data_IF_752400598741
#
_entry.id   IF_752400598741
#
_cell.length_a   1.000
_cell.length_b   1.000
_cell.length_c   1.000
_cell.angle_alpha   90.00
_cell.angle_beta   90.00
_cell.angle_gamma   90.00
#
_symmetry.space_group_name_H-M   'P 1'
#
loop_
_entity.id
_entity.type
_entity.pdbx_description
1 polymer ?
#
# COMPACT_ATOMS: atom_id res chain seq x y z
N UNK A 1 29.50 -5.55 -9.15
CA UNK A 1 28.91 -4.93 -9.64
C UNK A 1 27.54 -5.26 -8.85
N UNK A 2 26.86 -5.00 -7.99
CA UNK A 2 25.98 -5.35 -7.37
C UNK A 2 24.71 -4.94 -7.98
N UNK A 3 24.48 -5.96 -8.95
CA UNK A 3 23.41 -5.86 -9.60
C UNK A 3 22.53 -6.42 -9.54
N UNK A 4 22.35 -7.36 -7.65
CA UNK A 4 21.00 -7.69 -7.59
C UNK A 4 20.11 -6.67 -6.78
N UNK A 5 20.82 -5.82 -6.59
CA UNK A 5 19.52 -4.93 -5.92
C UNK A 5 18.56 -3.87 -6.85
N UNK A 6 18.76 -4.48 -8.13
CA UNK A 6 18.59 -3.38 -9.15
C UNK A 6 17.13 -3.87 -9.44
N UNK A 7 16.48 -5.18 -9.12
CA UNK A 7 15.36 -5.48 -9.20
C UNK A 7 14.32 -5.15 -8.30
N UNK A 8 14.85 -5.19 -7.14
CA UNK A 8 13.97 -4.16 -5.89
C UNK A 8 13.93 -2.70 -6.35
N UNK A 9 15.23 -2.23 -6.90
CA UNK A 9 14.39 -0.63 -7.48
C UNK A 9 13.51 -0.82 -8.40
N UNK A 10 13.54 -1.31 -9.45
CA UNK A 10 12.69 -1.19 -10.17
C UNK A 10 11.27 -1.40 -9.82
N UNK A 11 10.96 -1.89 -8.82
CA UNK A 11 9.65 -1.98 -8.29
C UNK A 11 9.11 -0.91 -7.57
N UNK A 12 9.82 0.57 -7.32
CA UNK A 12 9.43 1.45 -7.17
C UNK A 12 8.65 2.11 -7.85
N UNK A 13 9.03 2.34 -9.07
CA UNK A 13 8.08 2.76 -10.46
C UNK A 13 6.70 2.24 -10.43
N UNK A 14 7.27 0.56 -10.19
CA UNK A 14 5.81 -0.54 -10.25
C UNK A 14 5.04 -0.36 -9.66
N UNK A 15 5.40 0.14 -8.46
CA UNK A 15 4.68 0.16 -6.93
C UNK A 15 3.87 1.38 -7.23
N UNK A 16 4.57 2.52 -7.40
CA UNK A 16 3.31 3.95 -8.21
C UNK A 16 2.01 3.65 -8.93
N UNK A 17 2.86 2.72 -10.41
CA UNK A 17 1.79 2.79 -11.05
C UNK A 17 0.57 1.46 -10.59
N UNK A 18 0.71 0.68 -10.17
CA UNK A 18 -0.04 -0.15 -9.22
C UNK A 18 -0.69 0.55 -8.05
N UNK A 19 -0.04 1.69 -7.36
CA UNK A 19 -0.85 2.66 -6.26
C UNK A 19 -2.05 3.25 -7.37
N UNK A 20 -1.77 3.90 -8.58
CA UNK A 20 -2.59 4.64 -9.62
C UNK A 20 -3.62 4.16 -9.85
N UNK A 21 -3.29 2.86 -10.26
CA UNK A 21 -4.31 1.75 -10.76
C UNK A 21 -5.40 1.78 -9.92
N UNK A 22 -5.27 1.51 -8.63
CA UNK A 22 -6.06 0.20 -7.30
C UNK A 22 -6.19 1.60 -6.16
N UNK A 23 -5.29 2.12 -5.57
CA UNK A 23 -5.70 2.61 -4.46
C UNK A 23 -5.52 3.66 -4.18
N UNK A 24 -5.35 4.46 -5.05
CA UNK A 24 -5.53 5.94 -5.37
C UNK A 24 -7.07 6.09 -5.28
N UNK A 25 -8.12 5.52 -5.86
CA UNK A 25 -9.91 5.86 -6.14
C UNK A 25 -10.04 5.94 -4.37
N UNK A 26 -9.20 5.46 -3.46
CA UNK A 26 -9.91 5.71 -1.52
C UNK A 26 -8.64 6.63 -1.36
N UNK A 27 -7.74 5.88 -0.85
CA UNK A 27 -6.70 6.66 -0.33
C UNK A 27 -6.06 8.09 -0.42
N UNK A 28 -6.44 8.10 -1.64
CA UNK A 28 -6.12 9.41 -2.33
C UNK A 28 -6.93 10.27 -1.16
N UNK A 29 -8.25 10.67 -1.12
CA UNK A 29 -9.19 11.80 -0.58
C UNK A 29 -9.91 11.22 0.40
N UNK A 30 -9.64 10.17 1.03
CA UNK A 30 -10.10 9.45 2.67
C UNK A 30 -11.37 9.00 2.19
N UNK A 31 -11.77 8.27 1.40
CA UNK A 31 -13.24 7.68 1.51
C UNK A 31 -13.35 6.38 1.68
N UNK A 32 -14.63 6.84 1.90
CA UNK A 32 -15.16 5.49 3.34
C UNK A 32 -14.22 5.26 4.40
N UNK A 33 -13.49 6.24 4.65
CA UNK A 33 -12.47 6.39 6.37
C UNK A 33 -11.56 5.23 5.57
N UNK A 34 -11.05 5.41 4.19
CA UNK A 34 -9.35 5.04 4.13
C UNK A 34 -8.30 5.84 4.63
N UNK A 35 -7.28 5.43 5.38
CA UNK A 35 -6.54 6.55 5.53
C UNK A 35 -5.67 7.15 4.27
N UNK A 36 -5.55 8.33 4.28
CA UNK A 36 -5.08 9.37 3.32
C UNK A 36 -3.53 9.33 3.24
N UNK A 37 -3.41 9.39 1.78
CA UNK A 37 -1.80 8.85 0.86
C UNK A 37 -1.08 10.25 1.30
N UNK A 38 -0.34 9.84 2.30
CA UNK A 38 0.96 10.77 2.90
C UNK A 38 0.28 11.49 4.42
N UNK A 39 -0.89 10.97 5.13
CA UNK A 39 -1.04 11.58 6.35
C UNK A 39 -0.47 10.78 7.26
N UNK A 40 0.48 11.03 7.77
CA UNK A 40 1.40 10.14 8.63
C UNK A 40 0.74 10.30 9.80
N UNK A 41 -0.37 11.02 10.19
CA UNK A 41 -1.35 10.74 11.55
C UNK A 41 -2.32 9.85 11.56
N UNK A 42 -2.46 9.55 10.50
CA UNK A 42 -3.84 8.51 9.95
C UNK A 42 -2.99 7.51 10.09
N UNK A 43 -1.42 7.03 9.63
CA UNK A 43 -1.19 5.73 9.48
C UNK A 43 -0.51 5.66 10.72
N UNK A 44 -0.42 6.22 11.42
CA UNK A 44 0.87 6.43 12.47
C UNK A 44 -0.07 4.88 13.20
N UNK A 45 -1.10 5.09 14.04
CA UNK A 45 -1.70 3.92 14.54
C UNK A 45 -2.22 2.62 13.89
N UNK A 46 -2.02 2.87 12.87
CA UNK A 46 -2.37 1.68 11.91
C UNK A 46 -0.68 0.98 11.30
N UNK A 47 0.24 1.55 11.35
CA UNK A 47 1.80 1.24 11.35
C UNK A 47 1.77 0.24 12.60
N UNK A 48 1.59 1.24 13.76
CA UNK A 48 1.76 0.31 14.76
C UNK A 48 1.50 -1.21 15.11
N UNK A 49 0.26 -1.65 14.42
CA UNK A 49 -0.23 -2.97 14.41
C UNK A 49 0.58 -4.00 13.52
N UNK A 50 1.69 -3.47 12.99
CA UNK A 50 2.81 -4.55 12.28
C UNK A 50 2.09 -4.66 10.67
N UNK A 51 3.35 -4.65 9.96
CA UNK A 51 3.20 -4.61 8.62
C UNK A 51 2.41 -6.16 8.39
N UNK A 52 2.40 -7.38 8.96
CA UNK A 52 2.06 -8.66 8.58
C UNK A 52 0.45 -8.42 9.02
N UNK A 53 0.27 -7.93 10.03
CA UNK A 53 -1.40 -7.50 9.98
C UNK A 53 -1.98 -6.57 8.57
N UNK A 54 -1.46 -5.59 8.63
CA UNK A 54 -1.37 -4.91 7.34
C UNK A 54 -1.59 -5.45 5.83
N UNK A 55 -0.76 -6.04 5.61
CA UNK A 55 -0.88 -7.01 4.58
C UNK A 55 -1.96 -7.98 4.59
N UNK A 56 -2.22 -8.44 5.51
CA UNK A 56 -3.59 -9.52 5.88
C UNK A 56 -4.74 -8.65 5.43
N UNK A 57 -4.59 -7.62 6.18
CA UNK A 57 -5.89 -6.65 5.75
C UNK A 57 -6.33 -6.24 4.42
N UNK A 58 -5.24 -6.26 3.58
CA UNK A 58 -5.46 -5.59 2.43
C UNK A 58 -5.35 -6.70 1.50
N UNK A 59 -5.04 -7.83 1.90
CA UNK A 59 -5.27 -9.13 1.18
C UNK A 59 -6.43 -9.82 1.37
N UNK A 60 -7.38 -9.95 2.24
CA UNK A 60 -8.64 -10.44 2.68
C UNK A 60 -9.64 -9.11 2.83
N UNK A 61 -9.03 -8.16 2.62
CA UNK A 61 -10.28 -6.63 2.39
C UNK A 61 -10.27 -6.18 3.80
N UNK A 62 -11.23 -5.19 3.86
CA UNK A 62 -11.47 -5.00 5.30
C UNK A 62 -12.03 -3.47 5.40
N UNK A 63 -13.49 -4.00 6.08
CA UNK A 63 -14.63 -2.88 5.94
C UNK A 63 -15.28 -2.49 4.70
N UNK A 64 -14.67 -1.39 3.95
CA UNK A 64 -14.96 -1.07 2.56
C UNK A 64 -14.48 -1.88 2.13
N UNK A 65 -13.17 -1.64 2.42
CA UNK A 65 -12.28 -2.20 1.42
C UNK A 65 -11.52 -3.10 1.03
N UNK A 66 -12.37 -3.66 -0.61
CA UNK A 66 -12.21 -4.68 -1.45
C UNK A 66 -11.10 -5.86 -0.87
N UNK A 67 -11.09 -6.66 -1.04
CA UNK A 67 -9.64 -8.07 -1.10
C UNK A 67 -8.90 -7.19 -2.29
N UNK A 68 -7.64 -7.18 -1.80
CA UNK A 68 -6.24 -6.90 -2.60
C UNK A 68 -6.69 -5.16 -3.08
N UNK A 69 -7.53 -4.63 -2.32
CA UNK A 69 -7.75 -3.02 -2.73
C UNK A 69 -7.63 -3.02 -4.36
N UNK A 70 -8.60 -4.18 -4.83
CA UNK A 70 -8.58 -4.51 -6.67
C UNK A 70 -7.13 -4.73 -7.02
N UNK A 71 -6.11 -4.91 -6.70
CA UNK A 71 -5.14 -5.25 -6.95
C UNK A 71 -4.92 -6.77 -7.25
N UNK A 72 -5.61 -7.36 -8.23
CA UNK A 72 -5.90 -8.46 -8.37
C UNK A 72 -4.58 -8.99 -9.03
N UNK A 73 -3.66 -8.41 -9.09
CA UNK A 73 -2.10 -9.01 -9.87
C UNK A 73 -0.87 -8.97 -8.87
N UNK A 74 -1.65 -8.14 -7.57
CA UNK A 74 -0.42 -7.85 -6.67
C UNK A 74 -0.04 -9.03 -5.43
N UNK A 75 0.93 -9.62 -5.51
CA UNK A 75 1.72 -9.89 -4.11
C UNK A 75 1.89 -9.50 -2.79
N UNK A 76 1.92 -10.40 -1.70
CA UNK A 76 1.83 -9.55 -0.34
C UNK A 76 3.25 -8.56 -0.28
N UNK A 77 4.14 -9.04 -1.07
CA UNK A 77 5.52 -8.01 -0.99
C UNK A 77 4.45 -6.36 -2.05
N UNK A 78 4.15 -6.60 -2.85
CA UNK A 78 3.67 -5.51 -3.89
C UNK A 78 2.98 -4.71 -2.40
N UNK A 79 1.63 -5.66 -1.72
CA UNK A 79 0.78 -4.61 -0.52
C UNK A 79 1.89 -4.34 0.08
N UNK A 80 2.62 -4.67 1.03
CA UNK A 80 3.77 -4.06 1.83
C UNK A 80 4.61 -2.72 1.25
N UNK A 81 4.77 -2.91 -0.26
CA UNK A 81 5.58 -1.89 -0.92
C UNK A 81 4.56 -0.36 -0.99
N UNK A 82 3.28 -0.99 -1.10
CA UNK A 82 2.16 -0.12 -1.41
C UNK A 82 1.83 0.57 0.12
N UNK A 83 1.67 0.05 0.90
CA UNK A 83 1.79 0.10 2.58
C UNK A 83 2.23 1.12 2.66
N UNK A 84 3.93 0.85 2.26
CA UNK A 84 4.96 1.87 3.01
C UNK A 84 5.03 3.02 1.67
N UNK A 85 4.59 3.15 0.94
CA UNK A 85 3.91 3.98 -0.32
C UNK A 85 3.30 5.38 0.26
N UNK A 86 2.32 4.33 0.81
CA UNK A 86 0.93 5.22 1.30
C UNK A 86 1.58 6.23 2.59
N UNK A 87 1.95 5.39 3.65
CA UNK A 87 2.13 5.70 5.13
C UNK A 87 3.18 6.82 5.03
N UNK A 88 4.02 7.48 3.52
CA UNK A 88 4.80 8.10 4.26
C UNK A 88 5.00 9.01 3.85
N UNK A 89 4.90 10.25 4.45
CA UNK A 89 4.67 11.08 4.82
C UNK A 89 5.03 12.25 3.90
N UNK A 90 4.33 13.16 3.16
CA UNK A 90 4.45 13.97 1.72
C UNK A 90 4.94 15.42 1.91
#
# INVERSE_FOLDING_TARGET
>A
MALASISAQATEQAIVDKYNKSCIACHASGAAGAPVTGNAEQWAPRMEKGMDVLVANVANGMNAMPPKGMCNDCSDDDFKALIEHMAMPK
#
